data_IF_902319430921
#
_entry.id   IF_902319430921
#
_cell.length_a   1.000
_cell.length_b   1.000
_cell.length_c   1.000
_cell.angle_alpha   90.00
_cell.angle_beta   90.00
_cell.angle_gamma   90.00
#
_symmetry.space_group_name_H-M   'P 1'
#
loop_
_entity.id
_entity.type
_entity.pdbx_description
1 polymer ?
#
# COMPACT_ATOMS: atom_id res chain seq x y z
N UNK A 1 -17.62 -5.29 1.55
CA UNK A 1 -17.78 -3.53 2.39
C UNK A 1 -17.53 -3.02 0.93
N UNK A 2 -17.84 -1.75 1.23
CA UNK A 2 -18.32 -0.88 -0.53
C UNK A 2 -16.64 0.02 -0.10
N UNK A 3 -15.62 0.39 0.65
CA UNK A 3 -14.48 0.67 0.45
C UNK A 3 -13.18 0.18 1.27
N UNK A 4 -12.38 0.18 1.02
CA UNK A 4 -10.38 0.08 1.69
C UNK A 4 -10.65 0.31 3.22
N UNK A 5 -11.84 1.77 3.41
CA UNK A 5 -11.33 2.00 5.14
C UNK A 5 -12.57 1.25 5.67
N UNK A 6 -13.23 0.80 4.68
CA UNK A 6 -14.46 0.03 5.81
C UNK A 6 -13.82 -1.49 6.06
N UNK A 7 -13.13 -2.34 5.03
CA UNK A 7 -12.57 -3.28 4.80
C UNK A 7 -11.26 -3.01 6.33
N UNK A 8 -10.42 -2.24 6.39
CA UNK A 8 -9.58 -2.42 7.12
C UNK A 8 -10.37 -2.26 8.50
N UNK A 9 -11.24 -1.16 9.02
CA UNK A 9 -11.75 -0.97 10.09
C UNK A 9 -12.61 -2.80 10.52
N UNK A 10 -13.14 -3.23 9.29
CA UNK A 10 -13.53 -4.77 10.02
C UNK A 10 -12.54 -5.55 10.14
N UNK A 11 -11.42 -5.51 9.47
CA UNK A 11 -10.10 -6.23 9.62
C UNK A 11 -9.60 -6.19 11.19
N UNK A 12 -9.67 -4.90 11.25
CA UNK A 12 -9.38 -4.75 12.90
C UNK A 12 -10.59 -5.50 14.07
N UNK A 13 -11.54 -5.43 13.28
CA UNK A 13 -12.85 -5.83 14.44
C UNK A 13 -12.58 -7.06 14.44
N UNK A 14 -12.27 -7.74 13.11
CA UNK A 14 -12.20 -9.89 13.12
C UNK A 14 -10.80 -9.82 14.29
N UNK A 15 -9.49 -9.12 14.07
CA UNK A 15 -8.43 -9.16 14.49
C UNK A 15 -8.75 -9.21 16.23
N UNK A 16 -9.42 -7.97 16.56
CA UNK A 16 -9.78 -7.87 18.17
C UNK A 16 -10.69 -8.57 18.72
N UNK A 17 -11.68 -9.05 18.08
CA UNK A 17 -13.02 -10.40 18.26
C UNK A 17 -11.58 -11.91 18.47
N UNK A 18 -11.05 -12.16 17.43
CA UNK A 18 -9.97 -12.94 17.71
C UNK A 18 -9.71 -12.79 19.41
N UNK A 19 -8.34 -12.01 19.42
CA UNK A 19 -7.78 -12.28 19.94
C UNK A 19 -7.75 -11.57 21.34
N UNK A 20 -9.10 -10.92 21.16
CA UNK A 20 -10.03 -10.37 23.03
C UNK A 20 -8.80 -9.06 23.27
N UNK A 21 -8.02 -8.99 22.25
CA UNK A 21 -6.88 -7.96 22.76
C UNK A 21 -7.25 -6.70 22.04
N UNK A 22 -6.89 -5.36 22.30
CA UNK A 22 -7.47 -3.85 21.59
C UNK A 22 -6.48 -3.09 21.05
N UNK A 23 -5.48 -2.91 21.20
CA UNK A 23 -4.15 -2.17 20.61
C UNK A 23 -4.19 -2.48 19.48
N UNK A 24 -3.62 -1.30 18.05
CA UNK A 24 -3.89 -2.06 16.73
C UNK A 24 -1.78 -1.33 16.52
N UNK A 25 -1.20 -1.63 16.25
CA UNK A 25 0.10 -0.97 15.32
C UNK A 25 -0.03 -0.88 13.71
N UNK A 26 0.44 0.26 13.54
CA UNK A 26 0.27 0.71 12.02
C UNK A 26 1.81 1.09 12.17
N UNK A 27 2.51 1.94 11.16
CA UNK A 27 3.47 2.45 10.31
C UNK A 27 3.57 3.46 10.24
N UNK A 28 4.96 4.01 10.34
CA UNK A 28 5.47 5.35 9.62
C UNK A 28 4.67 5.57 8.25
N UNK A 29 4.93 6.47 7.62
CA UNK A 29 4.42 6.79 6.24
C UNK A 29 2.98 6.05 5.42
N UNK A 30 2.63 5.12 6.47
CA UNK A 30 0.97 4.54 6.15
C UNK A 30 -0.31 5.15 5.72
N UNK A 31 -1.10 4.29 5.34
CA UNK A 31 -2.29 5.00 4.84
C UNK A 31 -3.32 4.32 4.72
N UNK A 32 -4.43 4.36 5.52
CA UNK A 32 -5.38 3.29 5.64
C UNK A 32 -7.30 3.37 5.22
N UNK A 33 -7.06 5.20 5.43
CA UNK A 33 -8.37 5.45 4.80
C UNK A 33 -8.50 7.13 5.53
N UNK A 34 -9.74 6.79 5.30
CA UNK A 34 -10.04 8.82 5.94
C UNK A 34 -11.66 8.12 6.83
N UNK A 35 -11.75 7.75 7.16
CA UNK A 35 -12.71 7.51 8.56
C UNK A 35 -11.68 7.47 9.56
N UNK A 36 -13.17 8.15 10.89
CA UNK A 36 -11.92 8.43 11.97
C UNK A 36 -11.03 7.48 12.59
N UNK A 37 -11.23 6.23 12.45
CA UNK A 37 -10.59 5.19 13.01
C UNK A 37 -9.28 4.93 12.08
N UNK A 38 -9.64 4.65 10.75
CA UNK A 38 -8.49 4.99 10.05
C UNK A 38 -7.67 6.00 9.46
N UNK A 39 -8.18 7.31 9.83
CA UNK A 39 -7.36 8.22 10.24
C UNK A 39 -6.44 8.31 11.18
N UNK A 40 -6.51 7.84 12.17
CA UNK A 40 -5.98 7.52 13.65
C UNK A 40 -4.31 6.62 12.58
N UNK A 41 -4.93 5.66 11.83
CA UNK A 41 -3.67 4.32 11.97
C UNK A 41 -3.32 5.08 10.62
N UNK A 42 -3.85 6.42 9.85
CA UNK A 42 -2.64 6.77 8.70
C UNK A 42 -2.18 8.04 9.15
N UNK A 43 -0.52 7.98 8.23
CA UNK A 43 0.18 9.32 8.97
C UNK A 43 0.64 10.32 8.77
N UNK A 44 0.35 11.05 7.55
CA UNK A 44 0.23 11.89 6.64
C UNK A 44 -0.66 13.18 7.41
N UNK A 45 -0.06 14.20 7.97
CA UNK A 45 -0.71 15.34 9.10
C UNK A 45 -1.95 16.21 7.63
N UNK A 46 -1.41 16.86 6.69
CA UNK A 46 -1.62 17.62 5.53
C UNK A 46 -1.81 16.30 4.40
N UNK A 47 -2.55 16.68 3.50
CA UNK A 47 -3.98 16.95 3.59
C UNK A 47 -5.12 16.14 4.67
N UNK A 48 -4.59 15.14 5.09
CA UNK A 48 -5.32 13.73 5.40
C UNK A 48 -6.29 14.55 6.71
N UNK A 49 -5.29 15.01 7.95
CA UNK A 49 -5.99 14.50 9.45
C UNK A 49 -6.35 15.97 9.90
N UNK A 50 -5.51 17.13 9.43
CA UNK A 50 -5.79 18.47 10.03
C UNK A 50 -7.57 18.65 10.19
N UNK A 51 -7.78 19.30 11.00
CA UNK A 51 -9.04 19.73 11.61
C UNK A 51 -10.11 18.80 11.50
N UNK A 52 -9.59 17.47 11.40
CA UNK A 52 -10.62 16.22 11.90
C UNK A 52 -11.05 15.41 13.20
N UNK A 53 -9.52 16.10 13.94
CA UNK A 53 -9.82 15.11 15.38
C UNK A 53 -10.75 15.74 16.21
N UNK A 54 -10.60 14.86 17.30
CA UNK A 54 -10.14 13.22 17.63
C UNK A 54 -10.39 12.83 17.34
N UNK A 55 -9.03 11.98 17.28
CA UNK A 55 -9.18 10.28 16.66
C UNK A 55 -9.13 9.12 17.33
N UNK A 56 -9.80 8.17 16.99
CA UNK A 56 -9.59 6.96 17.99
C UNK A 56 -8.68 6.69 18.71
N UNK A 57 -8.76 6.25 19.63
CA UNK A 57 -7.79 5.94 20.54
C UNK A 57 -7.28 4.26 20.49
N UNK A 58 -5.95 3.85 21.04
CA UNK A 58 -5.06 2.80 20.82
C UNK A 58 -4.62 2.10 19.55
N UNK A 59 -4.51 3.29 18.64
CA UNK A 59 -3.86 3.00 17.67
C UNK A 59 -2.25 3.74 17.61
N UNK A 60 -1.09 2.84 17.85
CA UNK A 60 0.05 3.00 17.89
C UNK A 60 0.73 3.15 16.90
N UNK A 61 1.71 3.83 16.23
CA UNK A 61 2.52 4.22 15.11
C UNK A 61 3.86 3.24 15.60
N UNK A 62 4.64 2.38 14.76
CA UNK A 62 6.11 2.09 15.00
C UNK A 62 6.72 2.15 13.59
N UNK A 63 8.18 2.18 13.51
CA UNK A 63 8.93 2.32 12.61
C UNK A 63 8.92 1.66 11.28
N UNK A 64 8.61 2.42 10.06
CA UNK A 64 8.65 1.35 8.59
C UNK A 64 10.32 0.83 8.27
N UNK A 65 10.41 -0.16 7.66
CA UNK A 65 11.77 0.20 6.69
C UNK A 65 11.37 1.15 5.90
N UNK A 66 12.65 2.22 5.08
CA UNK A 66 12.95 2.39 4.36
C UNK A 66 14.33 2.75 3.96
N UNK A 67 14.69 2.00 3.18
CA UNK A 67 16.09 1.78 2.92
C UNK A 67 16.77 3.09 2.28
N UNK A 68 15.87 3.62 1.32
CA UNK A 68 16.79 4.74 1.09
C UNK A 68 16.92 6.00 2.30
N UNK A 69 16.03 6.51 3.48
CA UNK A 69 16.26 6.74 4.29
C UNK A 69 17.04 6.18 5.36
N UNK A 70 17.09 5.11 5.78
CA UNK A 70 17.09 4.91 7.32
C UNK A 70 18.53 3.49 6.48
N UNK A 71 18.78 3.32 5.48
CA UNK A 71 20.34 2.37 4.94
C UNK A 71 19.85 1.19 5.85
N UNK A 72 19.14 0.50 6.84
CA UNK A 72 18.88 -0.87 7.28
C UNK A 72 18.49 -1.52 6.42
N UNK A 73 19.34 -3.17 6.64
CA UNK A 73 18.34 -4.36 6.34
C UNK A 73 17.40 -4.75 6.88
N UNK A 74 17.09 -5.79 6.05
CA UNK A 74 15.59 -5.95 6.59
C UNK A 74 15.33 -6.40 7.90
N UNK A 75 16.51 -6.82 8.13
CA UNK A 75 16.37 -7.55 9.87
C UNK A 75 15.98 -6.50 10.84
N UNK A 76 17.28 -5.50 10.56
CA UNK A 76 17.78 -4.39 11.72
C UNK A 76 16.16 -3.64 11.92
N UNK A 77 15.66 -2.82 10.58
CA UNK A 77 14.77 -2.24 10.52
C UNK A 77 13.51 -3.21 11.03
N UNK A 78 12.94 -4.27 10.81
CA UNK A 78 11.88 -5.20 11.60
C UNK A 78 12.19 -5.38 13.11
N UNK A 79 14.01 -5.50 13.95
CA UNK A 79 14.33 -5.38 14.78
C UNK A 79 14.14 -4.17 15.79
N UNK A 80 13.86 -3.28 15.00
CA UNK A 80 13.92 -1.77 15.58
C UNK A 80 12.35 -1.46 15.56
N UNK A 81 11.52 -2.19 14.79
CA UNK A 81 9.97 -2.02 14.61
C UNK A 81 9.54 -2.94 15.78
N UNK A 82 9.94 -3.98 15.86
CA UNK A 82 9.39 -5.22 17.03
C UNK A 82 10.15 -4.23 18.59
N UNK A 83 10.99 -4.18 18.78
CA UNK A 83 10.61 -3.22 19.50
C UNK A 83 10.26 -2.30 20.62
N UNK A 84 10.01 -1.77 19.70
CA UNK A 84 8.64 -0.47 20.08
C UNK A 84 7.44 -1.47 19.95
N UNK A 85 7.04 -2.08 18.87
CA UNK A 85 5.68 -3.48 20.10
C UNK A 85 5.91 -3.78 21.22
N UNK A 86 7.58 -4.36 21.45
CA UNK A 86 7.52 -4.69 22.91
C UNK A 86 7.22 -3.59 23.45
N UNK A 87 8.16 -2.95 23.88
CA UNK A 87 8.63 -2.25 24.58
C UNK A 87 7.12 -0.88 25.14
N UNK A 88 6.68 -0.89 24.00
CA UNK A 88 5.88 0.99 24.05
C UNK A 88 4.31 0.31 24.12
N UNK A 89 4.01 -0.76 23.54
CA UNK A 89 2.53 -1.50 23.04
C UNK A 89 2.29 -2.25 24.31
N UNK A 90 3.43 -3.80 24.06
CA UNK A 90 3.23 -4.93 24.38
C UNK A 90 2.45 -5.76 24.11
N UNK A 91 2.72 -7.17 23.32
CA UNK A 91 2.41 -7.84 22.81
C UNK A 91 0.73 -8.61 23.30
N UNK A 92 0.89 -8.71 24.47
CA UNK A 92 -0.20 -9.29 25.23
C UNK A 92 -1.57 -8.17 25.08
N UNK A 93 -1.48 -6.71 24.71
CA UNK A 93 -2.17 -5.89 24.33
C UNK A 93 -2.57 -5.74 23.09
N UNK A 94 -1.63 -6.21 22.03
CA UNK A 94 -2.09 -5.78 20.63
C UNK A 94 -2.92 -6.89 20.10
N UNK A 95 -4.09 -6.36 19.68
CA UNK A 95 -5.15 -7.58 18.83
C UNK A 95 -4.08 -7.71 17.19
N UNK A 96 -3.48 -6.20 16.69
CA UNK A 96 -2.66 -6.71 14.90
C UNK A 96 -2.01 -5.63 14.70
N UNK A 97 -1.39 -6.09 14.16
CA UNK A 97 -0.19 -5.21 12.77
C UNK A 97 -0.72 -5.13 11.67
N UNK A 98 -1.45 -3.62 11.42
CA UNK A 98 -1.93 -3.22 10.03
C UNK A 98 -0.40 -2.83 9.11
N UNK A 99 -0.21 -3.40 8.34
CA UNK A 99 0.80 -3.15 7.41
C UNK A 99 0.52 -2.90 5.45
N UNK A 100 0.70 -1.83 4.70
CA UNK A 100 0.59 -2.40 3.30
C UNK A 100 2.20 -2.83 3.01
N UNK A 101 2.27 -3.91 2.04
CA UNK A 101 3.77 -4.67 1.47
C UNK A 101 4.49 -3.76 1.30
N UNK A 102 4.02 -2.69 -0.08
CA UNK A 102 4.37 -1.76 -0.72
C UNK A 102 4.06 -0.31 0.06
N UNK A 103 3.83 0.20 0.32
CA UNK A 103 2.88 1.96 1.19
C UNK A 103 2.89 2.50 0.03
N UNK A 104 1.48 3.07 -0.29
CA UNK A 104 1.28 3.59 -1.25
C UNK A 104 1.21 4.94 -1.41
N UNK A 105 0.69 5.83 -0.30
CA UNK A 105 0.53 7.50 -0.52
C UNK A 105 1.58 8.13 0.21
N UNK A 106 2.43 6.82 1.00
CA UNK A 106 3.90 6.99 1.84
C UNK A 106 4.89 7.18 0.68
N UNK A 107 4.72 7.02 -0.53
CA UNK A 107 5.77 7.00 -1.47
C UNK A 107 6.36 5.88 -2.14
N UNK A 108 5.53 5.04 -2.09
CA UNK A 108 5.46 3.21 -2.66
C UNK A 108 6.74 2.70 -2.31
N UNK A 109 6.93 3.02 -1.11
CA UNK A 109 8.35 2.41 -0.35
C UNK A 109 8.07 1.42 -0.32
N UNK A 110 8.54 0.37 -0.74
CA UNK A 110 9.04 -1.23 -0.54
C UNK A 110 9.93 -0.96 0.52
N UNK A 111 10.04 -1.97 1.63
CA UNK A 111 10.68 -2.36 2.82
C UNK A 111 11.84 -3.04 2.20
N UNK A 112 12.83 -2.76 2.78
CA UNK A 112 14.19 -4.09 2.66
C UNK A 112 13.77 -5.44 2.49
N UNK A 113 14.41 -5.87 1.64
CA UNK A 113 14.14 -7.73 1.90
C UNK A 113 14.27 -8.27 3.16
N UNK A 114 13.37 -9.05 3.72
CA UNK A 114 13.37 -9.64 4.70
C UNK A 114 12.80 -9.22 5.99
N UNK A 115 12.10 -7.77 6.06
CA UNK A 115 11.53 -7.08 6.51
C UNK A 115 10.16 -7.54 7.15
N UNK A 116 9.23 -7.62 5.99
CA UNK A 116 7.70 -8.22 6.15
C UNK A 116 7.91 -9.43 6.65
N UNK A 117 8.41 -10.69 6.31
CA UNK A 117 8.71 -12.08 6.70
C UNK A 117 9.04 -11.53 8.41
N UNK A 118 10.23 -11.19 8.84
CA UNK A 118 10.23 -11.05 10.17
C UNK A 118 8.99 -10.54 11.13
N UNK A 119 8.16 -9.69 10.40
CA UNK A 119 7.33 -8.66 11.11
C UNK A 119 6.01 -9.78 11.25
N UNK A 120 5.94 -10.64 10.16
CA UNK A 120 4.86 -11.80 10.08
C UNK A 120 5.67 -12.96 11.04
N UNK A 121 6.32 -13.38 11.29
CA UNK A 121 6.72 -14.26 12.04
C UNK A 121 6.80 -13.57 13.62
N UNK A 122 7.47 -12.52 13.95
CA UNK A 122 7.03 -12.11 15.24
C UNK A 122 5.54 -12.07 15.85
N UNK A 123 4.97 -11.82 14.80
CA UNK A 123 3.07 -11.40 15.15
C UNK A 123 2.86 -12.81 15.78
N UNK A 124 2.91 -14.19 14.53
CA UNK A 124 2.61 -15.43 15.22
C UNK A 124 3.39 -15.76 16.14
N UNK A 125 4.47 -15.27 16.84
CA UNK A 125 4.99 -15.79 18.03
C UNK A 125 4.80 -15.16 19.15
N UNK A 126 3.36 -14.24 18.65
CA UNK A 126 3.00 -13.44 19.76
C UNK A 126 1.16 -13.57 20.05
N UNK A 127 0.96 -14.42 18.90
CA UNK A 127 -0.45 -14.42 19.13
C UNK A 127 -1.32 -13.14 18.32
N UNK A 128 -0.63 -12.21 17.67
CA UNK A 128 -0.98 -11.43 17.10
C UNK A 128 -1.50 -11.13 15.48
N UNK A 129 -2.28 -10.87 15.36
CA UNK A 129 -3.06 -10.97 13.84
C UNK A 129 -2.08 -10.46 13.02
N UNK A 130 -1.90 -10.48 11.80
CA UNK A 130 -1.15 -9.54 10.91
C UNK A 130 -2.35 -9.46 9.81
N UNK A 131 -2.30 -7.96 9.53
CA UNK A 131 -3.07 -7.64 8.55
C UNK A 131 -2.30 -7.05 7.43
N UNK A 132 -2.22 -7.71 6.26
CA UNK A 132 -1.99 -6.99 4.92
C UNK A 132 -2.45 -6.00 4.53
N UNK A 133 -2.78 -4.71 3.90
CA UNK A 133 -3.26 -4.44 3.50
C UNK A 133 -2.75 -3.82 2.20
N UNK A 134 -3.64 -4.95 1.11
CA UNK A 134 -3.33 -4.74 -0.44
C UNK A 134 -4.50 -3.87 -1.31
N UNK A 135 -4.92 -3.16 -0.43
CA UNK A 135 -6.05 -2.27 -1.21
C UNK A 135 -5.02 -1.49 -2.44
N UNK A 136 -4.18 -1.22 -2.43
CA UNK A 136 -3.17 -0.64 -3.73
C UNK A 136 -2.31 -1.65 -3.87
N UNK A 137 -1.99 -2.53 -3.66
CA UNK A 137 -0.32 -2.98 -3.95
C UNK A 137 -0.84 -4.79 -4.43
N UNK A 138 -1.86 -4.65 -4.16
CA UNK A 138 -3.05 -6.32 -4.71
C UNK A 138 -3.47 -6.42 -5.76
N UNK A 139 -3.86 -7.25 -6.27
CA UNK A 139 -4.77 -7.63 -7.80
C UNK A 139 -3.66 -7.23 -8.82
N UNK A 140 -2.71 -7.87 -8.92
CA UNK A 140 -1.70 -8.29 -10.13
C UNK A 140 -1.05 -6.68 -9.85
N UNK A 141 -1.06 -5.91 -9.31
CA UNK A 141 -0.22 -4.88 -9.33
C UNK A 141 0.97 -4.31 -9.08
N UNK A 142 1.53 -5.84 -8.47
CA UNK A 142 3.04 -5.27 -8.24
C UNK A 142 3.73 -6.37 -9.04
N UNK A 143 2.94 -7.54 -9.85
CA UNK A 143 3.66 -8.11 -10.52
C UNK A 143 3.06 -10.10 -10.05
N UNK A 144 2.35 -9.46 -8.80
CA UNK A 144 1.78 -10.88 -7.94
C UNK A 144 0.39 -10.72 -8.00
N UNK A 145 -0.13 -11.81 -7.49
CA UNK A 145 -1.63 -11.65 -7.10
C UNK A 145 -1.75 -10.44 -5.70
N UNK A 146 -1.12 -10.97 -5.24
CA UNK A 146 -0.90 -10.00 -3.66
C UNK A 146 0.66 -9.56 -3.73
N UNK A 147 1.13 -8.68 -2.63
CA UNK A 147 2.22 -8.10 -3.03
C UNK A 147 3.22 -9.04 -1.57
N UNK A 148 2.63 -9.14 -0.93
CA UNK A 148 3.20 -10.46 0.07
C UNK A 148 3.72 -11.65 -0.18
N UNK A 149 3.14 -11.89 -1.44
CA UNK A 149 3.32 -12.99 -2.36
C UNK A 149 5.11 -12.57 -2.63
N UNK A 150 5.65 -11.49 -2.82
CA UNK A 150 6.80 -11.95 -3.50
C UNK A 150 7.81 -11.91 -2.12
N UNK A 151 7.33 -12.20 -0.88
CA UNK A 151 8.89 -12.92 -0.09
C UNK A 151 8.29 -14.01 0.65
N UNK A 152 7.15 -14.58 -0.15
CA UNK A 152 6.56 -15.64 0.26
C UNK A 152 5.60 -15.77 1.98
N UNK A 153 5.40 -14.78 1.77
CA UNK A 153 4.46 -14.17 3.29
C UNK A 153 3.08 -14.69 3.23
N UNK A 154 2.38 -15.37 4.14
CA UNK A 154 1.22 -15.72 3.90
C UNK A 154 0.64 -14.86 5.14
N UNK A 155 -0.04 -14.19 5.07
CA UNK A 155 -1.18 -13.14 6.16
C UNK A 155 -1.96 -13.91 6.87
N UNK A 156 -2.46 -13.48 8.15
CA UNK A 156 -3.40 -13.35 8.84
C UNK A 156 -4.84 -13.24 7.74
N UNK A 157 -4.59 -12.04 7.49
CA UNK A 157 -5.82 -11.21 7.21
C UNK A 157 -5.38 -10.33 5.86
N UNK A 158 -6.19 -10.17 4.68
CA UNK A 158 -5.70 -9.36 3.71
C UNK A 158 -6.87 -8.67 2.81
N UNK A 159 -6.68 -6.93 3.08
CA UNK A 159 -7.47 -6.32 2.47
C UNK A 159 -7.69 -5.76 1.41
N UNK A 160 -8.79 -5.89 0.76
CA UNK A 160 -8.56 -5.51 -1.05
C UNK A 160 -9.86 -4.48 -0.92
N UNK A 161 -9.40 -3.67 -2.05
CA UNK A 161 -10.25 -2.86 -2.52
C UNK A 161 -9.85 -2.21 -3.86
N UNK A 162 -10.42 -0.84 -4.28
CA UNK A 162 -9.80 -0.18 -5.69
C UNK A 162 -9.91 -1.15 -6.91
N UNK A 163 -8.96 -1.76 -7.54
CA UNK A 163 -9.35 -2.21 -8.76
C UNK A 163 -9.74 -3.74 -8.33
N UNK A 164 -10.06 -3.95 -7.57
CA UNK A 164 -11.03 -5.22 -7.05
C UNK A 164 -12.56 -5.26 -8.08
N UNK A 165 -13.25 -4.59 -8.69
CA UNK A 165 -14.40 -4.80 -9.07
C UNK A 165 -14.22 -3.62 -9.90
N UNK A 166 -13.44 -3.20 -10.48
CA UNK A 166 -13.19 -2.33 -12.32
C UNK A 166 -13.96 -0.94 -11.94
N UNK A 167 -13.96 -0.69 -10.72
CA UNK A 167 -14.31 0.85 -10.71
C UNK A 167 -16.02 0.85 -9.69
N UNK A 168 -16.60 -0.18 -9.50
CA UNK A 168 -17.52 0.00 -8.48
C UNK A 168 -17.21 -0.15 -6.81
N UNK A 169 -18.12 0.12 -6.42
CA UNK A 169 -17.81 -0.19 -4.83
C UNK A 169 -17.66 -1.13 -4.38
N UNK A 170 -16.41 -2.04 -3.90
CA UNK A 170 -16.30 -2.91 -3.24
C UNK A 170 -15.13 -3.32 -2.38
N UNK A 171 -15.47 -3.70 -1.52
CA UNK A 171 -14.12 -4.41 -0.54
C UNK A 171 -14.37 -5.29 0.26
N UNK A 172 -12.87 -6.22 0.16
CA UNK A 172 -12.88 -7.60 0.84
C UNK A 172 -12.23 -7.45 2.26
N UNK A 173 -12.57 -8.28 3.34
CA UNK A 173 -11.93 -8.87 4.00
C UNK A 173 -11.86 -9.93 3.82
N UNK A 174 -10.26 -11.23 3.88
CA UNK A 174 -10.15 -12.06 3.22
C UNK A 174 -8.91 -12.61 4.19
N UNK A 175 -8.92 -13.91 4.82
CA UNK A 175 -8.31 -14.50 5.94
C UNK A 175 -8.40 -16.05 6.16
N UNK A 176 -7.84 -16.25 7.13
CA UNK A 176 -7.89 -17.70 8.09
C UNK A 176 -9.24 -17.70 8.59
N UNK A 177 -9.85 -19.32 8.46
CA UNK A 177 -11.26 -19.30 9.22
C UNK A 177 -11.40 -19.44 10.30
N UNK A 178 -10.33 -19.21 11.16
CA UNK A 178 -10.68 -19.22 12.30
C UNK A 178 -10.18 -17.91 13.09
N UNK A 179 -9.76 -17.06 11.80
CA UNK A 179 -9.80 -15.65 12.36
C UNK A 179 -11.11 -15.14 11.83
N UNK A 180 -11.45 -15.68 10.82
CA UNK A 180 -12.64 -15.04 10.31
C UNK A 180 -13.88 -15.22 10.87
N UNK A 181 -13.93 -16.44 11.19
CA UNK A 181 -15.21 -16.76 12.32
C UNK A 181 -15.53 -16.27 13.49
N UNK A 182 -14.45 -15.82 14.18
CA UNK A 182 -14.52 -15.26 15.64
C UNK A 182 -15.25 -13.60 15.79
N UNK A 183 -15.98 -13.31 14.98
CA UNK A 183 -16.80 -12.28 15.14
C UNK A 183 -18.18 -12.63 15.84
N UNK A 184 -18.61 -13.65 15.05
CA UNK A 184 -20.11 -14.78 15.09
C UNK A 184 -20.93 -13.81 14.22
N UNK A 185 -22.35 -14.46 14.02
CA UNK A 185 -23.15 -13.83 13.27
C UNK A 185 -23.72 -12.44 13.29
N UNK A 186 -23.84 -11.23 12.28
CA UNK A 186 -24.38 -10.26 12.68
C UNK A 186 -23.55 -9.14 13.40
N UNK A 187 -22.36 -9.76 13.44
CA UNK A 187 -21.34 -8.79 14.15
C UNK A 187 -20.50 -7.66 12.95
N UNK A 188 -20.50 -8.17 11.59
CA UNK A 188 -20.10 -7.27 10.62
C UNK A 188 -21.20 -7.13 9.69
N UNK A 189 -21.20 -6.42 8.98
CA UNK A 189 -22.04 -5.98 8.08
C UNK A 189 -22.26 -4.48 7.26
N UNK A 190 -22.74 -3.92 6.16
CA UNK A 190 -23.33 -2.87 5.86
C UNK A 190 -24.32 -3.25 4.83
N UNK A 191 -25.65 -2.19 4.96
CA UNK A 191 -26.78 -2.40 4.46
C UNK A 191 -26.32 -2.37 2.48
N UNK A 192 -25.07 -1.72 2.17
CA UNK A 192 -24.73 -1.91 0.81
C UNK A 192 -24.03 -2.96 0.78
N UNK A 193 -22.94 -3.97 1.38
CA UNK A 193 -22.21 -4.45 1.60
C UNK A 193 -22.38 -5.77 0.90
N UNK A 194 -21.69 -6.44 -0.02
CA UNK A 194 -21.32 -7.45 -1.21
C UNK A 194 -22.61 -6.89 -2.29
N UNK A 195 -22.36 -5.52 -2.86
CA UNK A 195 -23.79 -5.38 -4.16
C UNK A 195 -23.67 -6.76 -4.99
N UNK A 196 -24.12 -7.09 -5.97
CA UNK A 196 -23.89 -8.35 -6.63
C UNK A 196 -23.62 -7.99 -7.51
N UNK A 197 -23.87 -6.89 -8.34
CA UNK A 197 -22.94 -5.80 -9.50
C UNK A 197 -21.62 -5.83 -9.23
N UNK A 198 -21.37 -5.54 -8.20
CA UNK A 198 -19.89 -5.03 -7.53
C UNK A 198 -19.08 -6.69 -7.52
N UNK A 199 -19.96 -7.65 -7.03
CA UNK A 199 -19.69 -8.98 -7.27
C UNK A 199 -19.10 -9.25 -8.41
N UNK A 200 -20.25 -9.20 -9.49
CA UNK A 200 -20.35 -10.01 -10.38
C UNK A 200 -18.98 -9.29 -11.40
N UNK A 201 -18.53 -7.56 -11.24
CA UNK A 201 -17.77 -7.22 -11.81
C UNK A 201 -16.47 -7.55 -11.09
N UNK A 202 -16.00 -7.99 -9.69
CA UNK A 202 -15.11 -8.67 -9.61
C UNK A 202 -14.42 -9.85 -9.81
N UNK A 203 -15.59 -10.65 -10.12
CA UNK A 203 -15.28 -12.16 -10.72
C UNK A 203 -14.58 -11.98 -12.48
N UNK A 204 -15.28 -10.76 -12.86
CA UNK A 204 -14.73 -10.49 -14.17
C UNK A 204 -13.42 -9.95 -14.20
N UNK A 205 -13.06 -9.51 -13.17
CA UNK A 205 -11.72 -8.77 -13.01
C UNK A 205 -10.28 -9.91 -12.44
N UNK A 206 -10.79 -11.04 -11.49
CA UNK A 206 -10.11 -12.34 -11.50
C UNK A 206 -10.10 -12.99 -13.29
N UNK A 207 -11.24 -12.96 -13.84
CA UNK A 207 -11.08 -13.50 -15.29
C UNK A 207 -9.81 -12.70 -15.95
N UNK A 208 -10.25 -11.71 -16.13
CA UNK A 208 -9.29 -10.72 -16.93
C UNK A 208 -7.69 -10.90 -16.48
N UNK A 209 -7.13 -10.92 -14.82
CA UNK A 209 -5.85 -11.21 -14.22
C UNK A 209 -5.90 -12.56 -15.17
N UNK A 210 -6.03 -13.10 -14.56
CA UNK A 210 -5.80 -14.76 -15.16
C UNK A 210 -6.13 -14.94 -16.36
N UNK A 211 -6.30 -14.75 -17.54
CA UNK A 211 -6.55 -15.46 -18.80
C UNK A 211 -5.30 -14.27 -18.99
N UNK A 212 -5.51 -12.99 -19.26
CA UNK A 212 -4.30 -12.38 -19.55
C UNK A 212 -3.01 -11.92 -19.46
N UNK A 213 -2.68 -12.70 -18.17
CA UNK A 213 -1.25 -12.92 -17.36
C UNK A 213 -1.10 -11.40 -16.73
N UNK A 214 -2.19 -10.62 -16.32
CA UNK A 214 -2.04 -9.32 -16.12
C UNK A 214 -0.40 -9.31 -14.95
N UNK A 215 -0.11 -10.61 -14.13
CA UNK A 215 0.92 -10.33 -13.58
C UNK A 215 2.20 -10.16 -13.83
N UNK A 216 2.35 -10.94 -15.31
CA UNK A 216 3.18 -11.00 -16.04
C UNK A 216 3.12 -9.69 -16.57
N UNK A 217 2.14 -9.41 -17.51
CA UNK A 217 1.79 -7.35 -18.09
C UNK A 217 2.65 -6.64 -17.02
N UNK A 218 2.37 -6.82 -15.75
CA UNK A 218 2.55 -5.86 -15.06
C UNK A 218 4.58 -5.36 -14.63
N UNK A 219 4.92 -6.87 -14.43
CA UNK A 219 6.29 -7.16 -14.43
C UNK A 219 7.19 -6.71 -16.18
N UNK A 220 6.25 -6.98 -16.81
CA UNK A 220 6.98 -6.18 -18.42
C UNK A 220 6.90 -4.56 -18.69
N UNK A 221 5.67 -3.88 -17.80
CA UNK A 221 5.30 -2.41 -17.19
C UNK A 221 6.56 -1.81 -16.77
N UNK A 222 6.79 -2.84 -15.07
CA UNK A 222 7.99 -2.27 -14.46
C UNK A 222 9.33 -2.47 -15.62
N UNK A 223 9.69 -3.29 -15.98
CA UNK A 223 10.85 -3.06 -17.37
C UNK A 223 10.98 -2.18 -17.83
N UNK A 224 9.97 -1.94 -18.68
CA UNK A 224 10.04 -0.61 -19.22
C UNK A 224 10.19 0.70 -18.67
N UNK A 225 9.42 1.08 -17.81
CA UNK A 225 9.59 2.41 -16.87
C UNK A 225 10.74 2.22 -16.35
N UNK A 226 11.57 1.41 -15.85
CA UNK A 226 12.93 1.23 -15.19
C UNK A 226 13.83 1.71 -16.35
N UNK A 227 13.62 1.42 -17.85
CA UNK A 227 14.77 1.14 -18.57
C UNK A 227 14.61 2.99 -19.11
N UNK A 228 13.70 3.40 -19.02
CA UNK A 228 13.36 5.13 -19.19
C UNK A 228 14.32 6.13 -18.09
N UNK A 229 13.68 5.60 -16.56
CA UNK A 229 13.70 6.35 -15.14
C UNK A 229 15.20 5.82 -14.79
N UNK A 230 15.81 4.66 -14.48
CA UNK A 230 17.02 4.63 -13.60
C UNK A 230 18.17 5.01 -14.49
N UNK A 231 18.33 5.25 -15.67
CA UNK A 231 19.56 6.01 -16.24
C UNK A 231 19.50 7.68 -15.62
N UNK A 232 18.22 8.13 -15.17
CA UNK A 232 18.24 9.60 -14.36
C UNK A 232 19.27 9.36 -13.18
N UNK A 233 18.44 8.57 -12.92
CA UNK A 233 19.41 8.69 -11.10
C UNK A 233 20.88 9.26 -11.15
N UNK A 234 20.98 10.46 -10.22
CA UNK A 234 22.15 10.97 -9.57
C UNK A 234 22.20 11.30 -8.64
N UNK A 235 21.86 10.72 -7.97
CA UNK A 235 21.69 10.75 -6.08
C UNK A 235 21.38 11.91 -5.55
N UNK A 236 21.34 13.26 -6.24
CA UNK A 236 21.12 14.64 -5.74
C UNK A 236 19.78 14.94 -6.00
N UNK A 237 19.53 15.39 -7.58
CA UNK A 237 18.15 15.31 -8.25
C UNK A 237 17.29 14.68 -7.84
N UNK A 238 17.29 13.28 -8.63
CA UNK A 238 16.70 12.42 -9.35
C UNK A 238 17.81 11.12 -7.83
N UNK A 239 16.59 11.17 -6.79
CA UNK A 239 17.38 10.06 -5.93
C UNK A 239 17.44 8.32 -6.19
N UNK A 240 15.62 8.06 -6.27
CA UNK A 240 15.39 6.80 -6.07
C UNK A 240 14.17 6.35 -7.62
N UNK A 241 14.42 5.77 -7.72
CA UNK A 241 13.52 4.54 -8.89
C UNK A 241 13.06 3.83 -8.08
N UNK A 242 11.95 3.76 -7.65
CA UNK A 242 11.58 2.42 -6.66
C UNK A 242 9.97 1.47 -6.93
N UNK A 243 9.53 0.59 -6.54
CA UNK A 243 8.41 -0.12 -6.49
C UNK A 243 8.55 -1.39 -7.30
N UNK A 244 7.60 -2.10 -7.57
CA UNK A 244 7.05 -3.24 -8.25
C UNK A 244 6.06 -3.58 -9.50
N UNK A 245 6.78 -4.18 -10.30
CA UNK A 245 5.08 -4.23 -11.48
C UNK A 245 4.98 -2.77 -11.73
N UNK A 246 3.37 -2.43 -12.15
CA UNK A 246 3.15 -0.69 -12.38
C UNK A 246 3.34 -0.42 -10.97
N UNK A 247 3.06 -0.55 -10.55
CA UNK A 247 3.71 0.43 -9.30
C UNK A 247 4.70 1.18 -9.25
N UNK A 248 5.60 1.84 -9.60
CA UNK A 248 6.90 2.25 -9.23
C UNK A 248 6.61 4.14 -9.13
N UNK A 249 7.43 4.67 -8.31
CA UNK A 249 8.12 5.86 -7.87
C UNK A 249 9.34 6.49 -8.35
N UNK A 250 9.31 7.33 -8.68
CA UNK A 250 10.22 8.69 -8.08
C UNK A 250 10.85 9.30 -8.15
N UNK A 251 11.80 9.11 -6.67
CA UNK A 251 11.77 10.27 -5.62
C UNK A 251 12.99 11.06 -5.99
N UNK A 252 12.53 12.74 -5.64
CA UNK A 252 13.13 14.05 -5.88
C UNK A 252 13.68 14.87 -4.86
N UNK A 253 14.29 15.40 -5.04
CA UNK A 253 15.08 16.44 -4.15
C UNK A 253 14.06 17.07 -3.28
N UNK A 254 13.21 17.46 -4.06
CA UNK A 254 11.79 18.94 -3.27
C UNK A 254 11.14 18.71 -3.94
N UNK A 255 9.72 19.01 -3.35
CA UNK A 255 8.40 19.06 -3.56
C UNK A 255 7.91 19.81 -4.40
N UNK A 256 8.78 21.42 -4.63
CA UNK A 256 8.72 22.25 -5.64
C UNK A 256 9.10 21.51 -7.27
N UNK A 257 10.25 21.01 -7.07
CA UNK A 257 10.28 20.39 -8.37
C UNK A 257 9.43 19.45 -8.85
N UNK A 258 9.27 18.40 -8.18
CA UNK A 258 7.88 17.51 -8.06
C UNK A 258 6.90 17.58 -8.60
N UNK A 259 6.22 18.82 -8.14
CA UNK A 259 5.22 19.55 -8.67
C UNK A 259 5.50 20.28 -10.01
N UNK A 260 6.58 20.99 -10.17
CA UNK A 260 7.30 21.52 -11.58
C UNK A 260 6.75 20.57 -12.79
N UNK A 261 7.46 19.71 -12.41
CA UNK A 261 7.48 18.00 -13.37
C UNK A 261 6.27 17.56 -14.02
N UNK A 262 5.78 17.54 -12.55
CA UNK A 262 4.20 17.22 -12.76
C UNK A 262 3.05 17.96 -13.43
N UNK A 263 3.41 19.47 -13.58
CA UNK A 263 2.56 19.90 -14.13
C UNK A 263 3.10 20.03 -15.65
N UNK A 264 4.33 19.93 -15.63
CA UNK A 264 5.11 20.03 -17.21
C UNK A 264 4.48 19.05 -17.85
N UNK A 265 4.47 17.40 -17.18
CA UNK A 265 3.76 16.67 -17.51
C UNK A 265 2.14 16.81 -18.30
N UNK A 266 1.65 16.96 -17.42
CA UNK A 266 0.02 17.50 -17.52
C UNK A 266 -0.28 18.42 -18.86
N UNK A 267 0.52 19.24 -18.78
CA UNK A 267 0.47 20.51 -19.98
C UNK A 267 0.25 19.64 -21.56
N UNK A 268 1.32 18.43 -21.11
CA UNK A 268 1.61 17.84 -22.93
C UNK A 268 0.25 15.93 -22.61
N UNK A 269 -0.30 16.46 -21.32
CA UNK A 269 -0.95 15.52 -21.68
C UNK A 269 -1.00 13.99 -20.86
N UNK A 270 0.03 14.14 -19.87
CA UNK A 270 0.41 13.17 -19.42
C UNK A 270 0.08 13.66 -17.55
N UNK A 271 -0.97 12.57 -17.39
CA UNK A 271 -1.18 12.58 -15.84
C UNK A 271 -0.73 11.74 -14.94
N UNK A 272 0.33 12.67 -14.21
CA UNK A 272 0.99 12.42 -12.85
C UNK A 272 0.53 12.61 -11.85
N UNK A 273 0.67 11.39 -10.60
CA UNK A 273 0.41 11.53 -9.49
C UNK A 273 1.73 12.17 -8.36
N UNK A 274 1.48 13.47 -7.34
CA UNK A 274 2.63 13.45 -6.32
C UNK A 274 2.19 12.62 -5.02
N UNK A 275 2.78 12.36 -4.38
CA UNK A 275 2.62 11.68 -3.09
C UNK A 275 4.18 11.40 -2.22
N UNK A 276 4.16 10.80 -1.12
CA UNK A 276 5.33 10.78 -0.09
C UNK A 276 5.02 11.76 1.17
N UNK A 277 5.60 11.54 1.85
CA UNK A 277 5.24 12.47 3.52
C UNK A 277 5.87 13.87 3.12
N UNK A 278 6.81 14.10 2.46
CA UNK A 278 7.39 15.13 2.17
C UNK A 278 7.26 15.98 0.76
N UNK A 279 6.15 15.13 -0.27
CA UNK A 279 5.23 15.47 -1.32
C UNK A 279 6.20 15.57 -2.88
N UNK A 280 7.46 14.93 -2.36
CA UNK A 280 8.48 14.60 -3.65
C UNK A 280 8.73 13.41 -3.88
N UNK A 281 7.40 12.70 -4.23
CA UNK A 281 7.50 11.41 -5.21
C UNK A 281 6.95 11.56 -5.80
N UNK A 282 7.01 11.39 -7.46
CA UNK A 282 6.34 11.13 -9.11
C UNK A 282 5.84 9.86 -8.63
N UNK A 283 4.32 9.16 -8.69
CA UNK A 283 3.96 8.12 -8.36
C UNK A 283 3.54 7.09 -9.60
N UNK A 284 3.52 6.63 -10.59
CA UNK A 284 3.39 5.96 -12.09
C UNK A 284 2.36 5.19 -11.53
N UNK A 285 1.28 4.48 -11.78
CA UNK A 285 0.51 3.76 -11.64
C UNK A 285 -0.52 3.58 -12.91
N UNK A 286 0.14 2.85 -14.24
CA UNK A 286 0.06 3.16 -15.36
C UNK A 286 -1.61 1.98 -15.63
N UNK A 287 -2.29 1.88 -16.41
CA UNK A 287 -3.53 0.66 -16.56
C UNK A 287 -2.93 -0.48 -16.83
N UNK A 288 -2.76 -1.78 -16.07
CA UNK A 288 -2.03 -3.06 -16.80
C UNK A 288 -2.36 -3.16 -18.36
N UNK A 289 -3.96 -2.97 -18.87
CA UNK A 289 -3.71 -2.99 -19.66
C UNK A 289 -3.56 -1.84 -21.36
N UNK A 290 -2.14 -1.53 -20.54
CA UNK A 290 -2.20 -0.05 -21.56
C UNK A 290 -1.53 -0.32 -22.73
N UNK A 291 -1.51 0.24 -24.05
CA UNK A 291 -0.71 -0.48 -24.97
C UNK A 291 0.97 0.47 -24.58
N UNK A 292 1.32 -0.20 -24.90
CA UNK A 292 3.06 0.26 -25.04
C UNK A 292 3.63 1.25 -25.49
N UNK A 293 2.91 1.29 -26.94
CA UNK A 293 3.18 2.66 -27.47
C UNK A 293 3.07 4.03 -26.45
N UNK A 294 1.87 3.86 -26.00
CA UNK A 294 1.10 4.79 -25.00
C UNK A 294 2.01 4.97 -23.82
N UNK A 295 2.46 4.09 -23.14
CA UNK A 295 3.51 4.16 -21.97
C UNK A 295 4.73 4.79 -22.36
N UNK A 296 5.63 4.26 -23.15
CA UNK A 296 6.75 4.82 -24.04
C UNK A 296 6.31 6.09 -23.92
N UNK A 297 5.48 7.06 -25.09
CA UNK A 297 5.23 8.16 -25.23
C UNK A 297 5.05 8.69 -23.78
N UNK A 298 4.20 8.54 -22.88
CA UNK A 298 4.20 9.23 -21.44
C UNK A 298 5.39 9.04 -20.79
N UNK A 299 6.27 8.04 -20.85
CA UNK A 299 7.79 7.87 -20.19
C UNK A 299 8.42 9.30 -20.96
N UNK A 300 8.17 9.80 -22.46
CA UNK A 300 9.35 10.14 -23.38
C UNK A 300 8.89 11.65 -22.38
N UNK A 301 7.86 11.78 -22.50
CA UNK A 301 7.10 13.25 -22.01
C UNK A 301 7.95 13.68 -20.42
N UNK A 302 7.63 12.51 -20.10
CA UNK A 302 8.18 12.46 -18.30
C UNK A 302 9.80 12.43 -18.11
N UNK A 303 10.51 12.04 -18.86
CA UNK A 303 11.74 12.29 -19.03
C UNK A 303 12.52 13.55 -19.65
N UNK A 304 11.31 14.31 -20.74
CA UNK A 304 11.95 15.43 -21.29
C UNK A 304 11.38 16.16 -19.90
N UNK A 305 10.47 16.55 -19.03
CA UNK A 305 10.22 17.00 -18.00
C UNK A 305 11.09 17.20 -16.85
N UNK A 306 11.71 15.84 -16.83
CA UNK A 306 12.53 15.59 -15.52
C UNK A 306 13.94 16.67 -15.95
N UNK A 307 14.20 16.08 -17.54
CA UNK A 307 15.41 17.22 -18.03
C UNK A 307 15.50 18.68 -17.98
N UNK A 308 14.45 19.24 -18.58
CA UNK A 308 13.68 20.31 -18.35
C UNK A 308 14.38 21.23 -17.06
N UNK A 309 14.06 20.61 -15.57
CA UNK A 309 14.02 20.52 -14.03
C UNK A 309 15.02 20.10 -13.51
N UNK A 310 15.89 19.76 -14.28
CA UNK A 310 17.28 19.89 -13.39
C UNK A 310 18.23 21.00 -13.54
#
# INVERSE_FOLDING_TARGET
>A
FNSGAEAVENAVKIARSHTGKYAVATFDNAYHGRTNFTLAMTAKNKPYKTGFGPFASDVHRVPMSYPLRDGLTGQEAADRAIRVLETQIGADNLACVVLEPIQGEGGFIEPAKGFLPAIVQWCRDNNVVFVADEIQAGLARTGDMFACNHEGVEPDLITSAKALAAGLPLSAVTGRAEIMDAPGPGALGGTYAGNPLACAAAMAVFEEIEENDLCGRAREIEGIIRSHLEPLVDNNVVREVRGRGAMIALELDTAERTAAIANACKEQGVVTLTCGTDGNVIRLLPPLVIPETLLTEGLEILVAAIKDNL
#
